data_IF_659653436783
#
_entry.id   IF_659653436783
#
_cell.length_a   1.000
_cell.length_b   1.000
_cell.length_c   1.000
_cell.angle_alpha   90.00
_cell.angle_beta   90.00
_cell.angle_gamma   90.00
#
_symmetry.space_group_name_H-M   'P 1'
#
loop_
_entity.id
_entity.type
_entity.pdbx_description
1 polymer ?
#
# COMPACT_ATOMS: atom_id res chain seq x y z
N UNK A 1 -31.21 -48.09 -3.69
CA UNK A 1 -32.05 -46.19 -3.88
C UNK A 1 -30.45 -45.42 -3.72
N UNK A 2 -30.82 -44.51 -4.87
CA UNK A 2 -30.02 -43.62 -5.34
C UNK A 2 -30.29 -42.42 -4.10
N UNK A 3 -29.32 -41.40 -3.72
CA UNK A 3 -29.63 -40.66 -3.34
C UNK A 3 -28.96 -39.30 -4.08
N UNK A 4 -29.99 -38.87 -5.08
CA UNK A 4 -29.92 -37.65 -5.33
C UNK A 4 -29.46 -36.44 -4.60
N UNK A 5 -28.76 -35.61 -4.47
CA UNK A 5 -28.45 -34.58 -3.56
C UNK A 5 -27.74 -33.61 -4.45
N UNK A 6 -27.84 -33.34 -5.42
CA UNK A 6 -27.25 -32.31 -6.35
C UNK A 6 -27.43 -30.96 -5.57
N UNK A 7 -26.18 -30.50 -5.33
CA UNK A 7 -25.62 -29.22 -5.23
C UNK A 7 -25.97 -28.32 -6.08
N UNK A 8 -27.04 -27.48 -5.95
CA UNK A 8 -27.62 -26.25 -6.91
C UNK A 8 -26.59 -25.06 -6.69
N UNK A 9 -25.99 -25.11 -8.09
CA UNK A 9 -24.76 -23.77 -8.14
C UNK A 9 -25.85 -22.64 -8.52
N UNK A 10 -26.09 -21.89 -7.55
CA UNK A 10 -26.75 -20.83 -7.60
C UNK A 10 -25.92 -20.02 -8.82
N UNK A 11 -26.66 -19.26 -9.37
CA UNK A 11 -26.45 -18.88 -10.57
C UNK A 11 -25.52 -17.28 -10.07
N UNK A 12 -24.10 -16.87 -10.24
CA UNK A 12 -23.78 -15.57 -9.84
C UNK A 12 -24.24 -14.66 -10.05
N UNK A 13 -24.77 -13.90 -9.56
CA UNK A 13 -25.43 -12.36 -9.21
C UNK A 13 -24.72 -11.75 -10.10
N UNK A 14 -25.77 -10.94 -11.25
CA UNK A 14 -24.46 -10.16 -12.22
C UNK A 14 -24.08 -8.83 -11.94
N UNK A 15 -22.68 -8.20 -11.96
CA UNK A 15 -22.05 -7.47 -11.16
C UNK A 15 -21.55 -6.61 -12.34
N UNK A 16 -22.00 -4.78 -11.95
CA UNK A 16 -21.47 -3.83 -12.68
C UNK A 16 -19.82 -3.92 -12.30
N UNK A 17 -18.98 -3.80 -13.31
CA UNK A 17 -17.71 -3.84 -13.61
C UNK A 17 -17.67 -2.08 -13.52
N UNK A 18 -17.31 -1.41 -12.29
CA UNK A 18 -16.79 -0.57 -11.72
C UNK A 18 -15.52 0.01 -12.39
N UNK A 19 -15.46 0.34 -13.56
CA UNK A 19 -13.99 1.36 -13.91
C UNK A 19 -13.93 2.54 -13.03
N UNK A 20 -12.90 2.93 -14.00
CA UNK A 20 -12.51 4.93 -14.08
C UNK A 20 -14.12 5.21 -14.38
N UNK A 21 -14.20 5.35 -15.79
CA UNK A 21 -14.83 6.76 -16.60
C UNK A 21 -16.33 6.14 -15.84
N UNK A 22 -16.89 5.24 -15.57
CA UNK A 22 -18.20 4.56 -14.98
C UNK A 22 -18.25 5.48 -13.34
N UNK A 23 -17.28 5.65 -12.94
CA UNK A 23 -17.10 6.02 -11.56
C UNK A 23 -17.12 7.32 -11.60
N UNK A 24 -16.15 8.36 -12.42
CA UNK A 24 -16.39 9.61 -12.79
C UNK A 24 -17.45 10.09 -13.67
N UNK A 25 -18.39 9.05 -14.82
CA UNK A 25 -19.60 9.39 -15.39
C UNK A 25 -20.48 9.99 -14.38
N UNK A 26 -20.48 8.87 -13.12
CA UNK A 26 -21.49 8.24 -11.56
C UNK A 26 -21.08 10.10 -11.00
N UNK A 27 -20.11 10.40 -10.74
CA UNK A 27 -19.56 11.75 -9.86
C UNK A 27 -20.13 13.16 -10.90
N UNK A 28 -19.87 13.07 -12.00
CA UNK A 28 -20.26 13.85 -12.74
C UNK A 28 -21.71 14.23 -12.63
N UNK A 29 -22.82 12.92 -12.36
CA UNK A 29 -24.28 13.21 -12.29
C UNK A 29 -24.82 14.00 -11.29
N UNK A 30 -23.95 13.65 -10.15
CA UNK A 30 -23.72 14.14 -8.67
C UNK A 30 -23.22 15.41 -8.49
N UNK A 31 -22.81 16.01 -9.25
CA UNK A 31 -21.69 16.82 -8.98
C UNK A 31 -22.41 18.45 -10.12
N UNK A 32 -23.31 17.81 -11.10
CA UNK A 32 -23.44 18.97 -12.06
C UNK A 32 -24.71 19.03 -12.12
N UNK A 33 -25.84 18.55 -11.69
CA UNK A 33 -26.98 18.24 -11.81
C UNK A 33 -28.07 17.92 -10.44
N UNK A 34 -29.06 18.45 -10.04
CA UNK A 34 -29.87 18.49 -8.64
C UNK A 34 -30.04 16.45 -8.45
N UNK A 35 -30.44 16.32 -7.33
CA UNK A 35 -30.19 14.93 -6.60
C UNK A 35 -31.39 14.07 -7.54
N UNK A 36 -31.41 13.53 -8.60
CA UNK A 36 -32.66 12.53 -8.67
C UNK A 36 -31.61 11.33 -9.28
N UNK A 37 -32.30 10.30 -8.29
CA UNK A 37 -31.43 8.97 -8.31
C UNK A 37 -32.21 7.99 -9.66
N UNK A 38 -33.71 8.65 -10.53
CA UNK A 38 -34.32 7.69 -10.91
C UNK A 38 -33.78 8.65 -12.64
N UNK A 39 -33.36 9.57 -12.68
CA UNK A 39 -32.72 10.68 -13.64
C UNK A 39 -31.25 9.91 -13.99
N UNK A 40 -31.07 10.16 -12.57
CA UNK A 40 -29.59 9.38 -13.00
C UNK A 40 -29.59 7.57 -13.25
N UNK A 41 -30.27 7.36 -12.53
CA UNK A 41 -30.33 5.72 -13.39
C UNK A 41 -30.81 5.57 -14.87
N UNK A 42 -31.42 6.04 -15.43
CA UNK A 42 -31.79 6.11 -16.65
C UNK A 42 -30.87 6.51 -17.84
N UNK A 43 -30.29 8.00 -17.21
CA UNK A 43 -29.13 8.35 -18.13
C UNK A 43 -27.79 7.07 -18.02
N UNK A 44 -27.39 6.47 -17.11
CA UNK A 44 -26.29 5.82 -16.51
C UNK A 44 -26.22 4.54 -17.73
N UNK A 45 -27.90 3.67 -17.54
CA UNK A 45 -28.30 2.33 -18.34
C UNK A 45 -28.44 2.81 -19.66
N UNK A 46 -28.47 4.06 -20.20
CA UNK A 46 -28.50 4.26 -21.80
C UNK A 46 -27.25 4.62 -22.34
N UNK A 47 -26.43 5.00 -21.33
CA UNK A 47 -24.71 5.04 -22.17
C UNK A 47 -24.38 4.13 -21.36
N UNK A 48 -24.59 3.07 -20.80
CA UNK A 48 -23.85 1.66 -20.34
C UNK A 48 -24.58 0.70 -21.10
N UNK A 49 -25.50 0.68 -21.83
CA UNK A 49 -26.82 -0.31 -22.00
C UNK A 49 -25.90 -1.49 -22.25
N UNK A 50 -24.99 -1.48 -23.51
CA UNK A 50 -24.45 -2.72 -23.99
C UNK A 50 -23.19 -3.73 -23.03
N UNK A 51 -22.56 -2.53 -22.38
CA UNK A 51 -21.76 -2.89 -20.54
C UNK A 51 -22.82 -3.90 -20.09
N UNK A 52 -23.62 -3.24 -19.61
CA UNK A 52 -24.89 -3.89 -18.51
C UNK A 52 -25.35 -5.09 -18.98
N UNK A 53 -25.67 -4.70 -20.29
CA UNK A 53 -26.30 -5.89 -21.00
C UNK A 53 -25.05 -7.52 -21.20
N UNK A 54 -23.84 -6.92 -21.36
CA UNK A 54 -22.98 -8.17 -21.29
C UNK A 54 -22.61 -8.54 -19.98
N UNK A 55 -23.12 -7.49 -19.31
CA UNK A 55 -22.35 -8.49 -17.47
C UNK A 55 -24.17 -8.70 -16.80
N UNK A 56 -25.16 -8.98 -17.37
CA UNK A 56 -26.13 -9.85 -17.61
C UNK A 56 -27.35 -9.15 -16.54
N UNK A 57 -27.23 -7.46 -16.72
CA UNK A 57 -28.60 -6.82 -16.32
C UNK A 57 -29.79 -6.55 -17.37
N UNK A 58 -30.62 -7.29 -17.31
CA UNK A 58 -31.86 -6.95 -18.68
C UNK A 58 -32.88 -5.61 -18.16
N UNK A 59 -32.76 -4.91 -17.05
CA UNK A 59 -33.25 -3.90 -16.88
C UNK A 59 -32.78 -2.91 -16.01
N UNK A 60 -31.08 -2.53 -16.63
CA UNK A 60 -30.35 -1.70 -16.38
C UNK A 60 -29.76 -1.85 -14.82
N UNK A 61 -29.06 -1.26 -14.61
CA UNK A 61 -27.95 -1.16 -13.54
C UNK A 61 -28.91 -0.74 -11.89
N UNK A 62 -28.93 -1.23 -11.13
CA UNK A 62 -29.98 -1.49 -10.06
C UNK A 62 -29.76 0.11 -9.00
N UNK A 63 -30.66 0.88 -8.78
CA UNK A 63 -30.77 2.27 -7.88
C UNK A 63 -29.43 2.21 -6.92
N UNK A 64 -30.03 0.90 -6.05
CA UNK A 64 -29.38 0.43 -5.09
C UNK A 64 -27.62 0.91 -5.06
N UNK A 65 -27.27 0.16 -6.30
CA UNK A 65 -26.11 -0.63 -6.92
C UNK A 65 -25.29 1.14 -7.07
N UNK A 66 -26.07 1.82 -7.70
CA UNK A 66 -25.39 3.13 -8.18
C UNK A 66 -25.25 4.18 -7.22
N UNK A 67 -26.22 4.21 -6.37
CA UNK A 67 -25.73 4.98 -5.09
C UNK A 67 -25.75 4.36 -4.07
N UNK A 68 -24.86 3.12 -3.79
CA UNK A 68 -23.93 2.52 -3.23
C UNK A 68 -22.70 2.94 -3.57
N UNK A 69 -22.88 2.51 -4.86
CA UNK A 69 -21.08 2.85 -5.17
C UNK A 69 -20.90 4.64 -5.39
N UNK A 70 -21.46 5.20 -5.31
CA UNK A 70 -21.54 6.61 -5.41
C UNK A 70 -21.15 6.73 -3.59
N UNK A 71 -22.21 6.65 -2.69
CA UNK A 71 -21.58 6.49 -1.26
C UNK A 71 -20.32 5.87 -0.54
N UNK A 72 -19.72 4.99 -1.44
CA UNK A 72 -18.32 4.50 -0.94
C UNK A 72 -17.80 5.07 -1.78
N UNK A 73 -17.59 6.29 -3.15
CA UNK A 73 -16.62 6.80 -3.55
C UNK A 73 -16.80 8.48 -2.74
N UNK A 74 -17.66 8.35 -1.94
CA UNK A 74 -17.46 9.60 -1.40
C UNK A 74 -16.95 9.46 0.14
N UNK A 75 -17.87 8.32 0.81
CA UNK A 75 -17.12 8.25 2.09
C UNK A 75 -15.63 7.53 2.15
N UNK A 76 -15.45 6.96 1.43
CA UNK A 76 -13.80 6.29 1.16
C UNK A 76 -12.81 7.45 0.40
N UNK A 77 -13.09 8.77 -0.05
CA UNK A 77 -12.80 9.81 -0.51
C UNK A 77 -11.91 9.41 -1.87
N UNK A 78 -12.72 8.53 -2.51
CA UNK A 78 -11.49 7.46 -3.54
C UNK A 78 -11.48 8.71 -4.76
N UNK A 79 -10.14 8.14 -5.49
CA UNK A 79 -9.50 9.32 -6.83
C UNK A 79 -10.62 9.85 -7.77
N UNK A 80 -11.79 8.94 -8.32
CA UNK A 80 -12.45 9.17 -9.25
C UNK A 80 -13.67 10.31 -8.21
N UNK A 81 -13.64 10.61 -7.12
CA UNK A 81 -14.51 10.98 -6.30
C UNK A 81 -13.81 12.40 -6.09
N UNK A 82 -12.72 12.35 -6.02
CA UNK A 82 -11.98 13.79 -5.63
C UNK A 82 -11.60 14.39 -6.69
N UNK A 83 -10.92 13.58 -7.69
CA UNK A 83 -10.82 13.79 -9.53
C UNK A 83 -12.08 14.96 -9.76
N UNK A 84 -13.19 14.45 -9.69
CA UNK A 84 -14.71 15.42 -10.13
C UNK A 84 -15.10 16.12 -9.43
N UNK A 85 -14.95 15.82 -8.17
CA UNK A 85 -15.19 16.95 -7.04
C UNK A 85 -14.26 18.32 -6.15
N UNK A 86 -12.97 17.73 -6.30
CA UNK A 86 -12.05 19.19 -5.98
C UNK A 86 -11.50 19.82 -7.42
N UNK A 87 -11.93 19.11 -8.50
CA UNK A 87 -11.53 19.80 -9.24
C UNK A 87 -12.17 21.09 -9.54
N UNK A 88 -11.80 22.18 -10.28
CA UNK A 88 -12.71 23.44 -10.32
C UNK A 88 -14.20 22.93 -11.14
N UNK A 89 -15.12 24.35 -10.42
CA UNK A 89 -16.56 24.01 -10.94
C UNK A 89 -16.55 24.27 -11.99
N UNK A 90 -16.22 23.89 -13.36
CA UNK A 90 -16.34 24.35 -14.26
C UNK A 90 -17.39 22.93 -15.42
N UNK A 91 -17.57 23.54 -15.80
CA UNK A 91 -19.17 22.18 -16.97
C UNK A 91 -18.58 22.64 -18.10
N UNK A 92 -17.52 23.48 -18.78
CA UNK A 92 -16.72 23.56 -20.03
C UNK A 92 -15.41 23.36 -19.99
N UNK A 93 -15.27 22.72 -18.81
CA UNK A 93 -13.05 22.43 -18.98
C UNK A 93 -13.21 21.08 -19.19
N UNK A 94 -12.42 20.57 -17.84
CA UNK A 94 -11.84 19.36 -18.04
C UNK A 94 -12.98 18.22 -18.09
N UNK A 95 -14.56 18.52 -17.84
CA UNK A 95 -15.53 17.30 -17.63
C UNK A 95 -16.28 17.51 -18.73
N UNK A 96 -15.93 18.74 -19.80
CA UNK A 96 -17.10 18.96 -20.92
C UNK A 96 -17.84 17.64 -21.35
N UNK A 97 -16.34 16.86 -21.62
CA UNK A 97 -16.72 15.16 -22.51
C UNK A 97 -18.36 14.77 -21.37
N UNK A 98 -17.92 14.46 -20.57
CA UNK A 98 -19.17 13.47 -19.40
C UNK A 98 -20.31 14.21 -19.57
N UNK A 99 -19.87 16.09 -19.44
CA UNK A 99 -21.15 16.82 -18.89
C UNK A 99 -22.22 16.52 -20.93
N UNK A 100 -21.47 17.08 -21.56
CA UNK A 100 -21.95 16.78 -23.07
C UNK A 100 -22.69 15.61 -23.47
N UNK A 101 -22.23 14.47 -22.80
CA UNK A 101 -22.69 13.16 -22.99
C UNK A 101 -23.97 13.15 -22.09
N UNK A 102 -24.13 13.54 -20.94
CA UNK A 102 -25.47 13.36 -20.12
C UNK A 102 -25.93 14.47 -20.23
N UNK A 103 -25.84 15.96 -21.24
CA UNK A 103 -26.58 16.56 -21.65
C UNK A 103 -27.47 16.31 -23.13
N UNK A 104 -26.95 15.46 -23.85
CA UNK A 104 -26.77 14.26 -24.89
C UNK A 104 -28.16 13.18 -25.05
N UNK A 105 -27.57 12.56 -23.62
CA UNK A 105 -28.64 11.59 -23.36
C UNK A 105 -29.94 11.70 -22.18
N UNK A 106 -29.88 12.88 -21.82
CA UNK A 106 -30.75 13.77 -21.24
C UNK A 106 -32.45 14.17 -22.38
N UNK A 107 -31.46 14.60 -23.29
CA UNK A 107 -32.54 14.81 -24.42
C UNK A 107 -33.10 13.83 -25.69
N UNK A 108 -32.41 12.68 -25.35
CA UNK A 108 -33.14 11.68 -25.86
C UNK A 108 -34.04 10.78 -25.48
N UNK A 109 -33.99 11.15 -23.96
CA UNK A 109 -34.84 10.44 -23.38
C UNK A 109 -35.77 11.16 -22.78
N UNK A 110 -35.49 12.20 -22.75
CA UNK A 110 -37.06 13.29 -23.17
C UNK A 110 -36.92 13.61 -21.36
N UNK A 111 -35.89 13.38 -20.70
CA UNK A 111 -36.15 13.94 -19.40
C UNK A 111 -35.72 14.85 -18.67
N UNK A 112 -35.91 15.75 -18.03
CA UNK A 112 -35.60 17.09 -17.82
C UNK A 112 -35.04 17.12 -16.47
N UNK A 113 -33.72 17.26 -16.45
CA UNK A 113 -32.65 17.23 -15.09
C UNK A 113 -32.43 18.40 -14.91
N UNK A 114 -32.23 19.66 -13.91
CA UNK A 114 -31.90 20.87 -13.98
C UNK A 114 -30.13 20.25 -13.41
N UNK A 115 -29.55 22.07 -14.25
CA UNK A 115 -28.16 21.63 -14.08
C UNK A 115 -27.98 22.24 -12.96
N UNK A 116 -26.76 21.81 -11.83
CA UNK A 116 -26.74 22.60 -10.63
C UNK A 116 -25.68 23.94 -11.18
N UNK A 117 -26.74 25.23 -10.26
CA UNK A 117 -25.36 26.31 -10.58
C UNK A 117 -24.23 26.81 -9.63
N UNK A 118 -24.44 25.96 -8.27
CA UNK A 118 -24.06 26.05 -7.27
C UNK A 118 -22.95 24.56 -7.09
N UNK A 119 -21.76 24.62 -6.53
CA UNK A 119 -20.87 23.69 -6.26
C UNK A 119 -21.44 23.08 -4.85
N UNK A 120 -21.86 21.99 -5.02
CA UNK A 120 -22.47 21.18 -3.90
C UNK A 120 -21.56 20.48 -2.43
N UNK A 121 -20.34 20.68 -2.78
CA UNK A 121 -19.31 20.53 -2.05
C UNK A 121 -18.23 21.33 -1.82
N UNK A 122 -18.84 21.98 -0.14
CA UNK A 122 -17.86 22.53 0.28
C UNK A 122 -16.12 22.32 0.61
N UNK A 123 -15.27 23.11 -0.65
CA UNK A 123 -13.75 22.25 -0.70
C UNK A 123 -13.13 22.90 0.52
N UNK A 124 -13.72 24.20 1.36
CA UNK A 124 -13.07 24.74 2.18
C UNK A 124 -13.25 23.50 3.12
N UNK A 125 -13.84 22.93 3.67
CA UNK A 125 -13.58 22.32 4.37
C UNK A 125 -12.67 20.83 4.65
N UNK A 126 -12.00 20.77 3.20
CA UNK A 126 -11.15 19.50 2.67
C UNK A 126 -9.92 19.98 2.12
N UNK A 127 -9.99 21.17 2.10
CA UNK A 127 -8.29 21.34 1.77
C UNK A 127 -7.54 22.18 3.06
N UNK A 128 -8.15 22.06 4.19
CA UNK A 128 -7.41 22.75 5.49
C UNK A 128 -6.88 21.07 5.95
N UNK A 129 -7.07 19.76 5.71
CA UNK A 129 -5.93 18.68 6.17
C UNK A 129 -4.94 18.31 4.62
N UNK A 130 -4.54 18.95 4.00
CA UNK A 130 -3.18 19.63 3.10
C UNK A 130 -2.45 20.23 3.47
N UNK A 131 -2.37 20.99 4.29
CA UNK A 131 -1.33 22.36 3.74
C UNK A 131 -0.55 22.43 5.03
N UNK A 132 -0.16 21.66 5.89
CA UNK A 132 1.20 21.65 6.40
C UNK A 132 2.67 20.85 6.03
N UNK A 133 2.58 21.29 5.23
CA UNK A 133 4.42 20.83 4.77
C UNK A 133 5.32 22.44 4.54
N UNK A 134 6.68 22.42 5.13
CA UNK A 134 7.24 23.74 5.22
C UNK A 134 7.66 23.66 3.51
N UNK A 135 7.42 24.58 2.83
CA UNK A 135 7.97 25.30 2.07
C UNK A 135 9.47 25.82 2.18
N UNK A 136 10.54 25.03 1.68
CA UNK A 136 11.95 25.86 1.38
C UNK A 136 12.73 24.44 1.45
N UNK A 137 13.20 24.20 -0.15
CA UNK A 137 13.85 23.40 -0.25
C UNK A 137 14.14 24.28 -2.07
N UNK A 138 15.40 25.44 -1.70
CA UNK A 138 15.79 26.11 -2.66
C UNK A 138 16.85 24.91 -3.96
N UNK A 139 16.71 25.77 -5.14
CA UNK A 139 17.06 25.45 -6.34
C UNK A 139 18.86 25.69 -6.38
N UNK A 140 19.08 24.55 -5.77
CA UNK A 140 20.78 23.78 -6.26
C UNK A 140 21.05 23.50 -7.55
N UNK A 141 21.52 23.94 -8.18
CA UNK A 141 22.04 23.31 -9.63
C UNK A 141 22.62 22.24 -9.52
N UNK A 142 22.32 21.51 -10.81
CA UNK A 142 23.12 20.47 -11.77
C UNK A 142 24.38 20.69 -11.53
N UNK A 143 25.18 20.02 -10.74
CA UNK A 143 26.77 19.71 -11.47
C UNK A 143 27.23 17.92 -11.57
N UNK A 144 27.36 17.96 -12.66
CA UNK A 144 27.81 16.92 -13.00
C UNK A 144 29.03 15.87 -12.16
N UNK A 145 28.31 14.86 -11.94
CA UNK A 145 29.63 13.22 -11.81
C UNK A 145 29.94 12.35 -12.82
N UNK A 146 30.89 12.59 -13.62
CA UNK A 146 31.66 11.69 -14.54
C UNK A 146 31.06 11.48 -15.87
N UNK A 147 31.83 12.29 -16.96
CA UNK A 147 32.38 11.82 -18.24
C UNK A 147 33.23 11.63 -18.31
N UNK A 148 34.16 10.72 -18.81
CA UNK A 148 35.03 9.96 -18.92
C UNK A 148 35.18 9.47 -20.43
N UNK A 149 35.38 10.59 -21.37
CA UNK A 149 35.81 10.17 -22.90
C UNK A 149 34.66 9.91 -23.78
N UNK A 150 33.68 10.93 -23.72
CA UNK A 150 32.82 11.06 -24.71
C UNK A 150 31.20 9.83 -24.30
N UNK A 151 31.61 8.76 -23.52
CA UNK A 151 30.34 7.98 -23.46
C UNK A 151 29.67 8.37 -22.18
N UNK A 152 28.20 8.09 -22.37
CA UNK A 152 27.35 8.54 -21.14
C UNK A 152 27.75 6.70 -20.38
N UNK A 153 27.18 7.22 -18.83
CA UNK A 153 27.43 5.96 -18.41
C UNK A 153 26.19 5.33 -18.24
N UNK A 154 26.04 4.10 -18.69
CA UNK A 154 24.41 3.03 -18.77
C UNK A 154 23.83 3.66 -17.85
N UNK A 155 24.61 3.29 -16.36
CA UNK A 155 23.48 3.22 -15.44
C UNK A 155 22.45 4.78 -15.18
N UNK A 156 23.67 6.26 -15.79
CA UNK A 156 22.87 7.10 -15.70
C UNK A 156 21.67 7.46 -16.99
N UNK A 157 21.58 6.98 -18.26
CA UNK A 157 20.96 6.80 -19.02
C UNK A 157 19.49 6.06 -19.02
N UNK A 158 19.80 4.99 -18.04
CA UNK A 158 18.79 4.59 -17.69
C UNK A 158 17.47 4.90 -16.37
N UNK A 159 18.41 5.87 -15.47
CA UNK A 159 17.49 6.61 -14.54
C UNK A 159 16.86 7.52 -15.15
N UNK A 160 17.35 8.38 -16.28
CA UNK A 160 16.82 8.91 -17.14
C UNK A 160 15.63 8.62 -18.04
N UNK A 161 15.33 7.39 -18.62
CA UNK A 161 14.51 6.83 -19.18
C UNK A 161 13.33 6.35 -18.42
N UNK A 162 13.83 6.02 -16.80
CA UNK A 162 12.59 5.59 -16.50
C UNK A 162 11.60 6.85 -15.52
N UNK A 163 12.54 7.96 -15.50
CA UNK A 163 11.65 9.03 -15.35
C UNK A 163 11.37 10.03 -15.94
N UNK A 164 10.92 9.56 -17.41
CA UNK A 164 9.82 9.76 -18.50
C UNK A 164 9.47 9.41 -19.63
N UNK A 165 8.91 8.35 -17.97
CA UNK A 165 7.20 8.07 -18.91
C UNK A 165 6.33 7.42 -18.67
N UNK A 166 5.40 7.81 -18.14
CA UNK A 166 3.85 6.99 -17.77
C UNK A 166 3.56 6.31 -16.88
N UNK A 167 2.94 7.02 -15.73
CA UNK A 167 1.54 6.85 -15.47
C UNK A 167 1.26 5.62 -13.87
N UNK A 168 2.02 5.94 -12.85
CA UNK A 168 2.13 5.73 -11.53
C UNK A 168 0.63 5.42 -11.58
N UNK A 169 0.30 4.23 -10.71
CA UNK A 169 -1.12 3.77 -10.53
C UNK A 169 -1.40 3.92 -9.46
N UNK A 170 -0.80 5.19 -8.26
CA UNK A 170 -0.90 5.40 -6.91
C UNK A 170 -2.68 5.89 -6.88
N UNK A 171 -3.44 4.50 -6.59
CA UNK A 171 -4.78 4.40 -6.60
C UNK A 171 -4.75 4.59 -4.70
N UNK A 172 -5.11 5.95 -4.72
CA UNK A 172 -6.04 6.20 -3.19
C UNK A 172 -7.04 5.64 -2.45
N UNK A 173 -6.55 4.67 -1.40
CA UNK A 173 -7.45 3.95 -0.88
C UNK A 173 -6.31 2.78 -0.26
N UNK A 174 -5.33 2.53 -0.80
CA UNK A 174 -3.68 1.96 -0.38
C UNK A 174 -2.73 2.73 1.01
N UNK A 175 -3.31 2.88 1.95
CA UNK A 175 -2.03 3.32 2.74
C UNK A 175 -0.67 2.85 2.62
N UNK A 176 0.00 2.94 1.62
CA UNK A 176 0.93 2.07 1.67
C UNK A 176 2.37 2.77 2.74
N UNK A 177 2.56 2.14 4.51
CA UNK A 177 3.36 2.85 5.26
C UNK A 177 4.88 3.09 4.63
N UNK A 178 5.22 4.37 5.13
CA UNK A 178 6.33 5.14 4.27
C UNK A 178 7.62 3.83 4.69
N UNK A 179 7.70 2.89 5.95
CA UNK A 179 8.64 2.32 5.59
C UNK A 179 8.24 0.91 6.13
N UNK A 180 8.70 -0.45 5.77
CA UNK A 180 8.50 -1.52 5.61
C UNK A 180 9.55 -2.23 5.76
N UNK A 181 9.48 -3.72 6.29
CA UNK A 181 11.09 -4.49 7.01
C UNK A 181 11.02 -5.74 6.44
N UNK A 182 11.59 -5.97 5.97
CA UNK A 182 11.83 -7.57 4.97
C UNK A 182 12.72 -8.47 6.00
N UNK A 183 12.55 -9.46 5.95
CA UNK A 183 13.22 -10.95 6.52
C UNK A 183 14.15 -11.35 5.62
N UNK A 184 15.00 -12.48 5.76
CA UNK A 184 15.69 -13.20 4.46
C UNK A 184 16.68 -13.76 5.12
N UNK A 185 17.26 -15.15 4.99
CA UNK A 185 17.63 -16.29 4.98
C UNK A 185 18.62 -16.62 3.62
N UNK A 186 19.52 -17.79 3.88
CA UNK A 186 20.00 -18.41 3.04
C UNK A 186 18.95 -19.44 2.40
N UNK A 187 17.71 -19.57 2.68
CA UNK A 187 16.52 -20.51 2.33
C UNK A 187 15.83 -19.46 1.44
N UNK A 188 15.99 -18.30 2.09
CA UNK A 188 15.24 -16.85 1.15
C UNK A 188 15.30 -17.00 -0.32
N UNK A 189 14.37 -17.45 -1.33
CA UNK A 189 14.46 -17.07 -2.62
C UNK A 189 14.86 -15.43 -3.13
N UNK A 190 15.58 -15.69 -4.25
CA UNK A 190 16.04 -13.98 -4.80
C UNK A 190 17.18 -13.72 -4.24
N UNK A 191 17.68 -12.37 -4.93
CA UNK A 191 18.95 -11.84 -4.12
C UNK A 191 18.69 -10.84 -2.82
N UNK A 192 18.82 -11.53 -2.32
CA UNK A 192 18.70 -10.47 -0.42
C UNK A 192 20.57 -10.05 0.26
N UNK A 193 20.52 -9.14 -0.61
CA UNK A 193 21.77 -8.55 -0.66
C UNK A 193 21.59 -7.22 0.90
N UNK A 194 22.68 -6.47 1.06
CA UNK A 194 22.34 -5.58 1.91
C UNK A 194 21.89 -4.00 1.20
N UNK A 195 22.30 -4.16 -0.46
CA UNK A 195 22.26 -2.56 -1.44
C UNK A 195 21.13 -3.46 -2.62
N UNK A 196 20.56 -4.59 -2.35
CA UNK A 196 20.00 -4.89 -3.35
C UNK A 196 19.12 -6.09 -2.66
N UNK A 197 17.33 -6.06 -3.05
CA UNK A 197 16.31 -7.11 -3.28
C UNK A 197 15.61 -7.52 -4.32
N UNK A 198 15.98 -8.75 -4.81
CA UNK A 198 15.17 -9.46 -6.03
C UNK A 198 14.15 -10.18 -5.79
N UNK A 199 13.23 -10.28 -6.25
CA UNK A 199 12.32 -11.61 -6.01
C UNK A 199 13.04 -12.74 -7.32
N UNK A 200 12.48 -13.87 -6.45
CA UNK A 200 12.68 -15.18 -6.65
C UNK A 200 12.98 -15.42 -8.52
N UNK A 201 11.73 -14.66 -8.86
CA UNK A 201 11.64 -14.99 -10.25
C UNK A 201 12.55 -13.99 -11.30
N UNK A 202 13.34 -13.05 -10.57
CA UNK A 202 13.55 -12.21 -11.48
C UNK A 202 15.40 -12.36 -11.35
N UNK A 203 15.69 -13.48 -10.04
CA UNK A 203 17.06 -13.58 -10.53
C UNK A 203 18.17 -13.21 -11.72
N UNK A 204 17.50 -14.15 -12.85
CA UNK A 204 17.88 -13.78 -13.87
C UNK A 204 17.14 -12.55 -14.85
N UNK A 205 17.77 -11.00 -14.90
CA UNK A 205 17.49 -9.86 -14.98
C UNK A 205 16.69 -9.80 -15.97
N UNK A 206 17.42 -10.48 -17.53
CA UNK A 206 16.57 -10.20 -18.28
C UNK A 206 15.42 -10.91 -19.14
N UNK A 207 14.91 -11.75 -17.43
CA UNK A 207 13.44 -11.98 -18.02
C UNK A 207 12.71 -10.76 -16.96
N UNK A 208 12.88 -9.94 -16.62
CA UNK A 208 12.15 -8.48 -15.96
C UNK A 208 11.03 -8.34 -16.81
N UNK A 209 9.57 -8.34 -16.18
CA UNK A 209 8.42 -7.98 -16.66
C UNK A 209 7.43 -7.52 -15.98
N UNK A 210 6.89 -5.99 -16.63
CA UNK A 210 5.72 -5.24 -15.33
C UNK A 210 4.39 -6.12 -14.69
N UNK A 211 4.24 -6.08 -13.52
CA UNK A 211 2.81 -6.61 -13.45
C UNK A 211 1.94 -6.21 -14.30
N UNK A 212 2.18 -4.74 -15.43
CA UNK A 212 0.86 -4.29 -15.82
C UNK A 212 1.13 -5.17 -17.66
N UNK A 213 2.19 -5.60 -17.62
CA UNK A 213 2.21 -6.32 -18.76
C UNK A 213 1.77 -7.95 -19.03
N UNK A 214 0.93 -8.48 -17.94
CA UNK A 214 0.67 -9.79 -17.83
C UNK A 214 -0.71 -9.58 -17.67
N UNK A 215 -1.56 -10.64 -18.13
CA UNK A 215 -3.07 -10.40 -17.92
C UNK A 215 -3.28 -10.66 -16.23
N UNK A 216 -4.27 -10.38 -16.05
CA UNK A 216 -5.05 -10.25 -14.81
C UNK A 216 -4.86 -12.05 -13.60
N UNK A 217 -5.12 -13.05 -14.46
CA UNK A 217 -5.39 -14.35 -14.50
C UNK A 217 -3.97 -14.52 -13.66
N UNK A 218 -3.04 -14.32 -14.47
CA UNK A 218 -1.54 -14.34 -14.26
C UNK A 218 -1.21 -13.81 -12.78
N UNK A 219 -1.13 -12.67 -12.75
CA UNK A 219 -0.85 -11.77 -11.58
C UNK A 219 -1.83 -12.66 -10.31
N UNK A 220 -2.68 -13.22 -10.04
CA UNK A 220 -4.13 -13.74 -9.23
C UNK A 220 -3.07 -15.12 -9.21
N UNK A 221 -2.61 -15.82 -10.11
CA UNK A 221 -1.90 -16.91 -9.83
C UNK A 221 -0.41 -17.32 -8.88
N UNK A 222 0.59 -15.86 -9.70
CA UNK A 222 1.56 -15.59 -9.29
C UNK A 222 0.85 -15.25 -7.24
N UNK A 223 0.24 -14.49 -7.22
CA UNK A 223 0.04 -14.09 -5.71
C UNK A 223 -0.46 -15.58 -4.67
N UNK A 224 -1.35 -16.41 -5.60
CA UNK A 224 -1.48 -17.23 -5.09
C UNK A 224 -0.86 -18.10 -4.55
N UNK A 225 0.44 -18.64 -5.56
CA UNK A 225 1.66 -19.44 -5.70
C UNK A 225 1.89 -18.70 -4.02
N UNK A 226 2.38 -17.59 -4.54
CA UNK A 226 2.94 -17.00 -3.03
C UNK A 226 2.58 -16.94 -1.79
N UNK A 227 1.36 -16.59 -1.75
CA UNK A 227 0.70 -17.00 -0.05
C UNK A 227 0.39 -18.10 0.22
N UNK A 228 0.83 -19.29 -0.77
CA UNK A 228 0.79 -20.62 -0.91
C UNK A 228 1.76 -21.22 -0.10
N UNK A 229 3.06 -20.92 -0.12
CA UNK A 229 4.04 -20.79 -0.28
C UNK A 229 4.93 -22.16 -1.12
N UNK A 230 4.05 -22.03 -2.45
CA UNK A 230 4.71 -22.92 -3.62
C UNK A 230 6.17 -22.97 -3.61
N UNK A 231 7.07 -24.01 -4.07
CA UNK A 231 8.12 -24.32 -4.13
C UNK A 231 8.34 -24.10 -5.35
N UNK A 232 7.94 -22.39 -5.97
CA UNK A 232 8.15 -22.27 -7.57
C UNK A 232 8.67 -20.59 -7.49
N UNK A 233 9.48 -20.03 -8.32
CA UNK A 233 10.22 -18.65 -8.51
C UNK A 233 8.70 -17.85 -8.32
N UNK A 234 9.09 -16.71 -7.12
CA UNK A 234 7.89 -15.68 -7.32
C UNK A 234 8.30 -14.26 -7.33
N UNK A 235 7.68 -13.34 -8.39
CA UNK A 235 7.83 -12.09 -8.61
C UNK A 235 7.55 -11.28 -7.29
N UNK A 236 7.13 -11.78 -6.27
CA UNK A 236 6.87 -10.60 -5.12
C UNK A 236 8.13 -11.18 -4.30
N UNK A 237 8.37 -10.19 -3.55
CA UNK A 237 9.19 -9.86 -2.14
C UNK A 237 8.29 -9.43 -1.35
N UNK A 238 8.36 -10.41 -0.28
CA UNK A 238 7.59 -10.37 0.61
C UNK A 238 7.91 -9.18 1.79
N UNK A 239 7.38 -8.18 2.78
CA UNK A 239 7.39 -7.48 3.61
C UNK A 239 6.48 -7.24 4.59
N UNK A 240 6.86 -6.97 6.03
CA UNK A 240 5.83 -6.54 7.08
C UNK A 240 6.28 -5.03 7.33
N UNK A 241 4.71 -4.77 8.09
CA UNK A 241 4.54 -3.21 8.18
C UNK A 241 5.23 -3.04 9.86
N UNK A 242 5.46 -3.81 10.46
CA UNK A 242 6.22 -3.68 11.10
C UNK A 242 7.50 -4.41 11.52
N UNK A 243 8.46 -4.32 12.54
CA UNK A 243 9.84 -5.03 12.55
C UNK A 243 9.70 -6.14 13.31
N UNK A 244 8.86 -6.05 14.46
CA UNK A 244 8.80 -7.30 15.31
C UNK A 244 8.81 -8.81 14.62
N UNK A 245 8.02 -8.56 13.24
CA UNK A 245 7.61 -9.90 12.45
C UNK A 245 8.84 -10.24 12.10
N UNK A 246 10.02 -9.36 11.28
CA UNK A 246 11.15 -9.88 10.43
C UNK A 246 11.85 -10.20 12.12
N UNK A 247 12.36 -9.47 12.87
CA UNK A 247 13.16 -9.74 14.05
C UNK A 247 12.61 -11.01 14.76
N UNK A 248 11.68 -11.10 14.77
CA UNK A 248 11.27 -12.68 15.20
C UNK A 248 11.15 -13.71 14.81
N UNK A 249 10.93 -13.61 13.30
CA UNK A 249 11.67 -14.73 12.35
C UNK A 249 13.03 -14.80 11.93
N UNK A 250 13.95 -13.68 12.81
CA UNK A 250 15.29 -13.65 12.08
C UNK A 250 16.34 -14.51 13.02
N UNK A 251 15.35 -13.78 14.32
CA UNK A 251 16.32 -14.52 15.81
C UNK A 251 16.10 -15.71 15.83
N UNK A 252 15.06 -16.95 15.53
CA UNK A 252 14.57 -18.03 15.15
C UNK A 252 15.16 -19.08 14.26
N UNK A 253 15.80 -18.60 13.20
CA UNK A 253 16.41 -18.84 12.33
C UNK A 253 17.41 -18.76 11.45
N UNK A 254 18.23 -17.51 12.60
CA UNK A 254 19.80 -17.44 12.84
C UNK A 254 20.47 -17.70 11.42
N UNK A 255 20.99 -18.78 10.53
CA UNK A 255 21.77 -18.44 9.83
C UNK A 255 21.19 -17.47 8.67
N UNK A 256 22.56 -16.90 8.27
CA UNK A 256 22.44 -16.24 7.10
C UNK A 256 21.34 -14.86 7.45
N UNK A 257 20.65 -14.91 8.44
CA UNK A 257 19.42 -13.71 8.93
C UNK A 257 19.97 -12.14 8.72
N UNK A 258 19.18 -12.19 7.69
CA UNK A 258 19.31 -10.59 7.42
C UNK A 258 18.00 -9.64 7.56
N UNK A 259 17.80 -8.56 7.84
CA UNK A 259 16.81 -7.69 7.97
C UNK A 259 16.76 -6.80 7.58
N UNK A 260 15.88 -6.01 6.77
CA UNK A 260 16.17 -4.90 5.73
C UNK A 260 15.21 -3.96 5.88
N UNK A 261 15.55 -2.77 6.09
CA UNK A 261 14.46 -1.95 6.18
C UNK A 261 14.69 -1.19 4.68
N UNK A 262 12.69 -0.83 4.09
CA UNK A 262 12.96 -0.63 3.36
C UNK A 262 12.01 0.61 3.19
N UNK A 263 12.37 1.83 2.58
CA UNK A 263 11.74 3.47 2.17
C UNK A 263 10.74 2.61 1.17
N UNK A 264 9.13 2.77 1.18
CA UNK A 264 8.63 2.85 -0.45
C UNK A 264 8.58 4.22 -0.90
N UNK A 265 9.09 5.48 -0.46
CA UNK A 265 8.92 6.50 -1.49
C UNK A 265 9.78 5.94 -3.22
N UNK A 266 8.81 6.37 -3.98
CA UNK A 266 9.50 5.94 -5.55
C UNK A 266 9.60 4.18 -6.05
N UNK A 267 9.21 3.46 -5.20
CA UNK A 267 8.61 2.25 -5.67
C UNK A 267 7.37 2.18 -6.25
N UNK A 268 7.37 1.54 -7.32
CA UNK A 268 6.47 1.41 -8.30
C UNK A 268 5.45 0.69 -8.04
N UNK A 269 5.55 -0.33 -7.77
CA UNK A 269 4.27 -1.88 -7.72
C UNK A 269 4.45 -2.15 -5.93
N UNK A 270 3.92 -1.80 -4.81
CA UNK A 270 3.63 -2.17 -3.46
C UNK A 270 2.40 -2.56 -3.56
N UNK A 271 2.15 -3.71 -2.95
CA UNK A 271 0.35 -4.30 -3.10
C UNK A 271 0.46 -4.42 -1.68
N UNK A 272 -1.11 -4.32 -0.83
CA UNK A 272 -1.11 -4.58 0.47
C UNK A 272 -1.63 -6.51 -0.12
N UNK A 273 -1.22 -7.13 1.05
CA UNK A 273 -0.96 -8.58 0.81
C UNK A 273 -2.71 -9.01 1.35
N UNK A 274 -3.40 -8.26 2.24
CA UNK A 274 -4.52 -8.40 3.22
C UNK A 274 -5.59 -8.01 1.70
N UNK A 275 -5.38 -6.63 1.02
CA UNK A 275 -6.15 -6.59 -0.47
C UNK A 275 -6.03 -7.46 -1.09
N UNK A 276 -5.13 -7.57 -1.88
CA UNK A 276 -4.95 -8.84 -2.59
C UNK A 276 -5.42 -10.46 -2.15
N UNK A 277 -5.57 -10.83 -1.07
CA UNK A 277 -6.32 -11.87 -0.20
C UNK A 277 -7.92 -11.30 -0.61
N UNK A 278 -8.73 -10.48 -0.02
CA UNK A 278 -9.63 -9.74 -0.10
C UNK A 278 -9.72 -9.95 -1.87
N UNK A 279 -9.55 -8.77 -2.68
CA UNK A 279 -9.44 -8.79 -3.85
C UNK A 279 -9.48 -10.30 -4.79
N UNK A 280 -9.23 -10.96 -4.61
CA UNK A 280 -8.63 -12.28 -5.26
C UNK A 280 -9.39 -13.47 -4.13
N UNK A 281 -10.01 -13.42 -3.25
CA UNK A 281 -10.93 -13.99 -2.80
C UNK A 281 -10.52 -14.98 -2.02
N UNK A 282 -8.93 -15.13 -1.73
CA UNK A 282 -7.32 -16.14 -1.38
C UNK A 282 -8.09 -16.27 -0.04
N UNK A 283 -7.78 -17.81 0.27
CA UNK A 283 -8.10 -18.49 1.39
C UNK A 283 -6.65 -19.48 1.68
N UNK A 284 -5.87 -18.99 2.72
CA UNK A 284 -4.38 -19.89 2.86
C UNK A 284 -4.88 -21.31 4.04
N UNK A 285 -5.41 -22.51 3.35
CA UNK A 285 -5.56 -23.59 3.64
C UNK A 285 -7.02 -23.74 4.96
N UNK A 286 -6.14 -24.17 5.91
CA UNK A 286 -6.72 -23.86 7.27
C UNK A 286 -6.42 -22.95 8.16
N UNK A 287 -5.44 -22.27 7.47
CA UNK A 287 -5.02 -21.19 8.28
C UNK A 287 -5.88 -20.06 8.34
N UNK A 288 -5.62 -18.81 9.70
CA UNK A 288 -6.12 -17.81 9.79
C UNK A 288 -5.25 -16.67 9.12
N UNK A 289 -4.47 -16.79 7.91
CA UNK A 289 -3.68 -16.02 7.27
C UNK A 289 -4.90 -14.96 6.35
N UNK A 290 -4.73 -13.84 6.39
CA UNK A 290 -5.49 -12.89 5.75
C UNK A 290 -4.59 -11.83 5.61
N UNK A 291 -3.64 -11.69 5.29
CA UNK A 291 -2.62 -10.76 4.78
C UNK A 291 -2.23 -9.49 5.63
N UNK A 292 -2.48 -9.66 7.00
CA UNK A 292 -2.69 -8.38 7.68
C UNK A 292 -1.32 -8.34 8.61
N UNK A 293 -0.62 -7.09 7.76
CA UNK A 293 0.59 -6.58 8.20
C UNK A 293 1.39 -6.95 6.94
N UNK A 294 1.48 -7.61 6.15
CA UNK A 294 2.19 -8.14 4.65
C UNK A 294 1.89 -7.17 3.44
N UNK A 295 2.68 -6.95 3.23
CA UNK A 295 2.76 -6.10 2.07
C UNK A 295 3.57 -7.04 0.72
N UNK A 296 3.37 -6.29 -0.47
CA UNK A 296 4.44 -7.11 -1.41
C UNK A 296 4.83 -6.53 -2.30
N UNK A 297 6.14 -6.32 -2.55
CA UNK A 297 7.07 -5.46 -3.53
C UNK A 297 7.47 -6.22 -4.53
N UNK A 298 6.54 -5.99 -6.11
CA UNK A 298 7.14 -6.48 -7.48
C UNK A 298 8.89 -6.49 -7.85
N UNK A 299 8.76 -7.40 -7.90
CA UNK A 299 10.82 -7.46 -8.87
C UNK A 299 11.45 -6.99 -7.67
N UNK A 300 11.92 -6.10 -7.40
CA UNK A 300 13.20 -5.22 -7.04
C UNK A 300 12.96 -4.46 -6.00
N UNK A 301 14.22 -4.40 -4.91
CA UNK A 301 14.08 -3.41 -4.19
C UNK A 301 15.40 -2.31 -4.15
N UNK A 302 15.17 -1.39 -5.02
CA UNK A 302 16.79 -0.92 -5.54
C UNK A 302 17.67 -0.38 -3.86
N UNK A 303 18.88 -0.17 -4.54
CA UNK A 303 19.81 0.59 -3.21
C UNK A 303 19.28 1.91 -2.40
N UNK A 304 18.92 2.52 -3.24
CA UNK A 304 18.22 3.99 -2.60
C UNK A 304 16.92 4.28 -2.05
N UNK A 305 16.21 2.92 -2.08
CA UNK A 305 15.15 2.15 -1.26
C UNK A 305 15.41 1.75 0.26
N UNK A 306 16.83 1.31 0.27
CA UNK A 306 17.02 0.27 1.58
C UNK A 306 17.53 1.62 2.43
N UNK A 307 16.92 1.53 3.59
CA UNK A 307 17.40 2.44 4.25
C UNK A 307 18.51 1.89 5.44
N UNK A 308 18.38 0.65 5.85
CA UNK A 308 19.85 -0.09 6.51
C UNK A 308 19.85 -1.27 5.72
N UNK A 309 20.67 -2.64 6.15
CA UNK A 309 20.32 -3.64 6.25
C UNK A 309 21.12 -4.32 7.55
N UNK A 310 20.70 -4.93 8.80
CA UNK A 310 21.86 -5.39 9.65
C UNK A 310 21.44 -6.90 9.56
N UNK A 311 22.60 -7.70 10.32
CA UNK A 311 22.25 -9.29 10.52
C UNK A 311 21.41 -9.18 11.92
N UNK A 312 20.98 -10.52 12.13
CA UNK A 312 20.60 -11.01 13.55
C UNK A 312 21.24 -10.74 14.50
N UNK A 313 22.36 -11.55 14.25
CA UNK A 313 23.72 -11.05 15.12
C UNK A 313 24.49 -9.76 15.74
N UNK A 314 23.99 -9.15 14.78
CA UNK A 314 24.65 -7.32 14.84
C UNK A 314 23.37 -7.00 15.84
N UNK A 315 22.18 -7.97 16.02
CA UNK A 315 21.13 -7.08 17.00
C UNK A 315 21.26 -7.86 18.56
N UNK A 316 22.07 -9.31 18.34
CA UNK A 316 22.27 -9.62 19.22
C UNK A 316 23.24 -9.46 20.07
N UNK A 317 24.60 -9.42 19.55
CA UNK A 317 26.05 -8.47 19.35
C UNK A 317 25.31 -7.31 19.91
N UNK A 318 24.80 -6.34 19.63
CA UNK A 318 24.14 -4.81 20.48
C UNK A 318 23.47 -5.46 21.81
N UNK A 319 22.88 -6.47 21.84
CA UNK A 319 21.81 -6.68 23.28
C UNK A 319 23.25 -6.98 24.26
N UNK A 320 24.10 -7.37 23.66
CA UNK A 320 25.11 -8.40 24.92
C UNK A 320 26.13 -7.08 25.27
N UNK A 321 26.57 -5.84 24.28
CA UNK A 321 26.79 -5.27 24.70
C UNK A 321 26.69 -3.73 25.63
N UNK A 322 24.96 -3.49 25.50
CA UNK A 322 24.10 -2.54 25.60
C UNK A 322 23.14 -3.08 26.49
N UNK A 323 23.09 -3.64 27.92
CA UNK A 323 21.84 -3.95 28.75
C UNK A 323 20.83 -3.28 28.67
N UNK A 324 20.93 -1.90 28.59
CA UNK A 324 19.47 -1.02 28.38
C UNK A 324 18.78 -1.31 27.35
N UNK A 325 19.65 -1.59 26.20
CA UNK A 325 18.98 -2.22 24.88
C UNK A 325 18.87 -3.77 24.99
N UNK A 326 19.39 -4.35 25.80
CA UNK A 326 18.78 -5.86 26.12
C UNK A 326 17.58 -5.69 26.38
N UNK A 327 17.35 -5.30 27.65
CA UNK A 327 16.48 -5.01 28.50
C UNK A 327 14.89 -4.39 27.62
N UNK A 328 15.15 -3.47 26.57
CA UNK A 328 14.25 -2.78 25.66
C UNK A 328 13.69 -4.26 24.66
N UNK A 329 14.73 -4.92 24.10
CA UNK A 329 14.92 -5.47 22.77
C UNK A 329 13.94 -7.29 23.27
N UNK A 330 14.00 -7.39 24.70
CA UNK A 330 13.82 -8.55 24.81
C UNK A 330 13.83 -9.77 23.96
N UNK A 331 15.32 -10.11 23.10
CA UNK A 331 15.40 -10.82 22.28
C UNK A 331 14.94 -12.67 22.81
N UNK A 332 15.60 -12.92 24.21
CA UNK A 332 15.00 -14.20 24.61
C UNK A 332 13.56 -14.52 24.91
N UNK A 333 13.00 -13.24 25.25
CA UNK A 333 11.48 -13.64 25.60
C UNK A 333 10.86 -14.01 23.90
N UNK A 334 11.51 -13.03 22.93
CA UNK A 334 10.80 -12.97 21.44
C UNK A 334 10.99 -14.57 21.23
N UNK A 335 12.41 -14.93 20.99
CA UNK A 335 12.83 -16.18 20.59
C UNK A 335 11.98 -17.72 21.25
N UNK A 336 11.60 -17.47 22.28
CA UNK A 336 10.83 -18.31 22.97
C UNK A 336 9.52 -18.61 22.16
N UNK A 337 8.95 -17.51 21.84
CA UNK A 337 7.63 -18.24 21.22
C UNK A 337 7.60 -18.26 20.02
N UNK A 338 6.57 -19.62 19.61
CA UNK A 338 6.76 -19.95 18.15
C UNK A 338 6.21 -19.19 16.98
N UNK A 339 5.57 -18.16 17.98
CA UNK A 339 4.65 -17.03 16.38
C UNK A 339 4.35 -16.06 17.36
N UNK A 340 4.47 -15.05 16.24
CA UNK A 340 3.93 -13.81 16.74
C UNK A 340 2.90 -13.29 16.79
N UNK A 341 2.44 -13.55 18.08
CA UNK A 341 0.80 -13.44 18.09
C UNK A 341 0.75 -12.93 19.31
N UNK A 342 -0.81 -12.77 19.54
CA UNK A 342 -0.93 -12.59 21.57
C UNK A 342 -0.19 -12.93 22.26
N UNK A 343 -0.38 -13.76 22.52
CA UNK A 343 0.80 -14.59 24.06
C UNK A 343 1.90 -13.78 24.02
N UNK A 344 3.18 -13.85 22.90
CA UNK A 344 4.09 -12.56 22.25
C UNK A 344 4.03 -11.46 23.05
N UNK A 345 2.90 -11.16 22.03
CA UNK A 345 1.99 -9.55 22.46
C UNK A 345 1.98 -9.10 23.78
N UNK A 346 1.40 -10.39 24.52
CA UNK A 346 1.33 -9.80 26.17
C UNK A 346 2.11 -10.00 26.96
N UNK A 347 3.27 -11.19 26.79
CA UNK A 347 4.34 -11.19 27.69
C UNK A 347 5.54 -9.88 27.45
N UNK A 348 5.89 -8.95 25.98
CA UNK A 348 6.16 -8.27 25.89
C UNK A 348 5.43 -6.79 26.73
N UNK A 349 4.43 -6.48 26.67
CA UNK A 349 3.48 -5.89 27.58
C UNK A 349 3.45 -5.79 28.93
N UNK A 350 4.24 -7.15 29.05
CA UNK A 350 4.05 -7.09 31.12
C UNK A 350 5.54 -6.55 31.32
N UNK A 351 6.32 -6.24 30.49
CA UNK A 351 7.63 -5.83 31.06
C UNK A 351 7.78 -4.46 31.17
N UNK A 352 8.69 -3.81 32.10
CA UNK A 352 8.71 -2.23 32.43
C UNK A 352 8.26 -1.43 31.48
N UNK A 353 7.67 -0.52 32.26
CA UNK A 353 7.01 0.83 31.96
C UNK A 353 7.43 1.88 31.88
N UNK A 354 8.50 1.98 30.70
CA UNK A 354 9.44 3.43 30.94
C UNK A 354 8.53 4.32 30.27
N UNK A 355 9.02 5.32 30.63
CA UNK A 355 8.41 6.78 30.37
C UNK A 355 8.60 7.21 28.67
N UNK A 356 8.04 7.75 28.15
CA UNK A 356 7.60 8.14 26.62
C UNK A 356 9.36 8.70 26.48
N UNK A 357 10.15 9.33 27.10
CA UNK A 357 11.41 10.34 26.94
C UNK A 357 12.53 8.77 26.92
N UNK A 358 12.19 7.95 27.74
CA UNK A 358 13.26 6.80 28.36
C UNK A 358 13.12 5.92 27.07
N UNK A 359 12.32 5.86 26.67
CA UNK A 359 11.87 4.78 25.58
C UNK A 359 12.26 4.56 24.22
N UNK A 360 12.11 6.33 24.48
CA UNK A 360 12.27 7.54 22.71
C UNK A 360 13.79 7.09 22.67
N UNK A 361 14.86 7.55 24.10
CA UNK A 361 16.37 7.42 23.82
C UNK A 361 16.83 5.83 23.86
N UNK A 362 16.53 5.16 24.51
CA UNK A 362 16.86 3.70 24.23
C UNK A 362 17.02 3.51 22.83
N UNK A 363 15.50 3.60 21.89
CA UNK A 363 15.36 3.44 20.63
C UNK A 363 16.37 4.38 20.12
N UNK A 364 16.46 5.46 20.32
CA UNK A 364 17.84 6.33 19.54
C UNK A 364 18.62 5.80 19.26
N UNK A 365 18.93 5.34 20.73
CA UNK A 365 20.44 4.40 21.02
C UNK A 365 20.73 3.53 19.96
N UNK A 366 19.52 2.54 19.66
CA UNK A 366 19.68 1.42 19.43
C UNK A 366 19.67 1.60 17.35
N UNK A 367 19.04 2.42 17.31
CA UNK A 367 18.56 2.89 16.10
C UNK A 367 20.42 3.81 14.87
N UNK A 368 20.72 4.59 16.41
CA UNK A 368 21.91 4.59 16.04
C UNK A 368 23.58 3.98 15.53
N UNK A 369 23.23 2.94 16.73
CA UNK A 369 24.51 1.38 16.46
C UNK A 369 23.68 0.89 15.33
N UNK A 370 23.10 0.63 14.83
CA UNK A 370 22.31 0.06 13.52
C UNK A 370 22.45 1.12 12.55
N UNK A 371 23.24 2.10 12.26
CA UNK A 371 23.24 2.89 11.07
C UNK A 371 22.11 3.01 10.28
N UNK A 372 21.29 3.61 10.88
CA UNK A 372 19.93 3.64 10.35
C UNK A 372 19.64 5.34 10.53
N UNK A 373 19.97 5.74 8.84
CA UNK A 373 19.25 7.53 8.75
C UNK A 373 18.56 7.94 9.60
N UNK A 374 19.08 9.03 10.17
CA UNK A 374 18.24 9.95 11.34
C UNK A 374 16.97 10.55 10.78
N UNK A 375 16.93 10.98 9.55
CA UNK A 375 15.37 10.79 8.99
C UNK A 375 14.70 9.84 9.01
N UNK A 376 14.73 8.81 9.04
CA UNK A 376 13.47 7.91 9.20
C UNK A 376 13.48 7.38 10.93
N UNK A 377 14.50 7.66 12.13
CA UNK A 377 14.59 7.11 12.95
C UNK A 377 13.39 7.60 13.73
N UNK A 378 12.32 8.85 13.61
CA UNK A 378 11.01 9.00 14.20
C UNK A 378 10.05 7.94 13.81
N UNK A 379 9.99 7.59 12.48
CA UNK A 379 9.34 6.90 11.68
C UNK A 379 9.13 5.45 12.14
N UNK A 380 10.32 4.85 12.33
CA UNK A 380 10.85 3.51 12.76
C UNK A 380 10.89 3.64 14.00
N UNK A 381 11.06 4.06 14.89
CA UNK A 381 11.43 4.67 16.07
C UNK A 381 9.47 4.29 16.91
N UNK A 382 8.71 4.81 16.01
CA UNK A 382 7.23 4.91 16.56
C UNK A 382 6.75 3.50 16.43
N UNK A 383 7.17 2.80 14.88
CA UNK A 383 6.90 1.12 14.89
C UNK A 383 7.43 0.55 15.91
N UNK A 384 8.81 0.88 16.34
CA UNK A 384 8.96 0.15 17.43
C UNK A 384 8.53 0.56 18.71
N UNK A 385 7.86 1.79 18.60
CA UNK A 385 7.39 2.00 20.41
C UNK A 385 5.87 0.87 20.69
N UNK A 386 5.22 0.92 19.56
CA UNK A 386 3.73 -0.07 18.96
C UNK A 386 3.98 -1.32 19.22
N UNK A 387 5.72 -1.88 18.53
CA UNK A 387 5.41 -3.38 17.90
C UNK A 387 5.47 -4.25 19.32
N UNK A 388 6.97 -3.35 20.12
CA UNK A 388 7.34 -3.95 21.32
C UNK A 388 6.32 -3.44 22.42
N UNK A 389 4.79 -3.30 22.54
CA UNK A 389 4.08 -3.03 23.46
C UNK A 389 4.89 -2.18 24.40
N UNK A 390 5.60 -1.27 24.13
CA UNK A 390 6.28 -0.34 25.44
C UNK A 390 5.26 0.53 26.20
N UNK A 391 3.61 0.94 25.43
CA UNK A 391 3.19 1.75 25.74
C UNK A 391 1.54 1.35 25.92
N UNK A 392 0.30 1.79 26.23
CA UNK A 392 -0.75 1.26 25.70
C UNK A 392 -1.11 2.32 24.45
N UNK A 393 -2.11 2.20 23.51
CA UNK A 393 -2.46 2.71 22.49
C UNK A 393 -2.56 4.36 21.74
N UNK A 394 -1.95 5.03 23.19
CA UNK A 394 -2.18 6.52 22.66
C UNK A 394 -0.71 6.40 21.73
N UNK A 395 -0.83 7.61 21.20
CA UNK A 395 0.19 8.47 20.08
C UNK A 395 1.33 8.92 21.03
N UNK A 396 2.64 8.42 20.83
CA UNK A 396 3.79 9.01 21.46
C UNK A 396 4.04 10.23 21.36
N UNK A 397 3.71 10.76 22.64
CA UNK A 397 4.14 12.25 22.67
C UNK A 397 5.46 12.93 22.72
N UNK A 398 5.18 14.20 22.20
CA UNK A 398 6.52 14.65 21.97
C UNK A 398 8.01 14.41 22.79
N UNK A 399 8.01 14.11 24.21
CA UNK A 399 8.69 13.63 24.66
C UNK A 399 9.29 12.31 24.07
N UNK A 400 8.51 11.66 23.43
CA UNK A 400 9.26 10.31 22.52
C UNK A 400 9.94 10.60 21.94
N UNK A 401 9.89 11.31 20.89
CA UNK A 401 10.48 12.54 19.64
C UNK A 401 11.63 13.19 20.23
N UNK A 402 11.82 13.73 21.31
CA UNK A 402 13.07 14.63 21.91
C UNK A 402 14.11 13.61 22.88
N UNK A 403 13.18 12.15 23.44
CA UNK A 403 13.81 11.00 23.67
C UNK A 403 14.83 10.74 22.30
N UNK A 404 13.79 10.05 21.08
CA UNK A 404 15.10 9.80 20.14
C UNK A 404 16.01 10.56 19.71
N UNK A 405 15.99 11.60 19.26
CA UNK A 405 16.60 13.17 19.32
C UNK A 405 18.20 13.10 19.97
N UNK A 406 18.03 12.79 21.43
CA UNK A 406 18.72 12.59 22.63
C UNK A 406 19.08 11.14 22.57
N UNK A 407 19.05 10.41 22.17
CA UNK A 407 19.40 9.03 22.37
C UNK A 407 20.48 8.69 20.91
N UNK A 408 19.91 9.33 19.73
CA UNK A 408 20.54 8.99 18.94
C UNK A 408 21.99 9.73 18.50
#
# INVERSE_FOLDING_TARGET
MALSGGLSFTAMEPLISWDSEKRKFLCCLYRFWDRDINAYKAVFDAVYHDDLRNAGFRNGAPKERLRGQWHHLKSRVLPDWVDVHLSPFDKEGRWAPFVATIRRTLRSLHIHLRESTVDPVDAATYEHEIEELPANVSMHGDRALCKYGDKVCFWCVQERIITNTRGNPRAKGNYIPPVLYRWSNVDSQGINTRNILVAGLFEDWDQYFSPNTIRPDKFQDYFRKHVHIAEVPSPFISTCKSMLSPVHRAIRNKEGALISVIDTKGLDFVYSARNLCWLHKVRVGKSTYNGAGEFLIWGKVPSSNIVCSFKASTLEQIANEHGDIAELLQLDTIASYERNRKALHTALSEQGHYSDRTSGKLIGKLLSLLQVRFEYSGEIGRGMFYSWRLRRPDNPGEAFYEGIRAGY
#
